data_IF_670994551854
#
_entry.id   IF_670994551854
#
_cell.length_a   1.000
_cell.length_b   1.000
_cell.length_c   1.000
_cell.angle_alpha   90.00
_cell.angle_beta   90.00
_cell.angle_gamma   90.00
#
_symmetry.space_group_name_H-M   'P 1'
#
loop_
_entity.id
_entity.type
_entity.pdbx_description
1 polymer ?
#
# COMPACT_ATOMS: atom_id res chain seq x y z
N UNK A 1 11.93 9.46 10.42
CA UNK A 1 11.97 8.86 9.08
C UNK A 1 12.60 8.07 8.03
N UNK A 2 14.21 9.10 7.96
CA UNK A 2 15.44 8.35 7.79
C UNK A 2 16.21 7.27 8.80
N UNK A 3 15.88 7.37 10.16
CA UNK A 3 16.31 6.19 10.60
C UNK A 3 15.42 5.14 10.30
N UNK A 4 13.89 5.38 9.90
CA UNK A 4 13.55 4.35 9.69
C UNK A 4 13.71 3.40 8.25
N UNK A 5 13.89 4.17 7.21
CA UNK A 5 14.18 4.13 6.19
C UNK A 5 16.01 3.16 6.67
N UNK A 6 17.26 3.46 6.99
CA UNK A 6 18.31 3.09 7.47
C UNK A 6 17.75 1.67 7.65
N UNK A 7 16.91 1.68 8.69
CA UNK A 7 16.64 0.19 9.17
C UNK A 7 16.18 -0.63 8.47
N UNK A 8 15.34 0.14 7.24
CA UNK A 8 14.64 -0.92 6.20
C UNK A 8 15.76 -1.86 5.50
N UNK A 9 16.60 -0.84 4.94
CA UNK A 9 17.41 -1.21 3.83
C UNK A 9 18.69 -1.82 4.86
N UNK A 10 18.62 -1.84 5.61
CA UNK A 10 19.18 -2.89 6.63
C UNK A 10 19.30 -4.38 6.56
N UNK A 11 17.96 -4.59 6.37
CA UNK A 11 17.12 -5.79 6.47
C UNK A 11 17.42 -6.39 5.22
N UNK A 12 17.69 -5.35 3.95
CA UNK A 12 17.68 -6.07 2.55
C UNK A 12 19.11 -7.42 1.85
N UNK A 13 19.83 -7.55 3.34
CA UNK A 13 21.13 -8.10 2.64
C UNK A 13 21.00 -9.83 2.27
N UNK A 14 19.72 -10.25 2.98
CA UNK A 14 19.41 -11.88 2.92
C UNK A 14 18.19 -11.98 1.73
N UNK A 15 18.24 -10.26 1.02
CA UNK A 15 16.53 -10.61 -0.05
C UNK A 15 15.55 -10.38 0.88
N UNK A 16 14.61 -9.69 0.51
CA UNK A 16 13.85 -9.24 0.93
C UNK A 16 12.14 -8.56 0.41
N UNK A 17 11.10 -9.38 0.31
CA UNK A 17 10.09 -8.62 -0.06
C UNK A 17 8.93 -7.87 1.07
N UNK A 18 9.45 -6.26 0.06
CA UNK A 18 8.71 -5.43 0.77
C UNK A 18 7.24 -4.90 0.53
N UNK A 19 6.14 -4.80 1.43
CA UNK A 19 5.23 -3.97 1.15
C UNK A 19 4.79 -2.86 1.83
N UNK A 20 4.31 -1.61 0.92
CA UNK A 20 4.09 -0.51 1.24
C UNK A 20 3.61 0.32 -0.01
N UNK A 21 3.75 1.63 0.18
CA UNK A 21 3.19 2.51 -0.54
C UNK A 21 4.36 3.07 -1.52
N UNK A 22 5.49 3.34 -0.93
CA UNK A 22 6.92 4.01 -1.30
C UNK A 22 8.00 3.44 -1.60
N UNK A 23 7.78 2.03 -1.28
CA UNK A 23 8.89 0.70 -1.24
C UNK A 23 9.92 1.17 -2.76
N UNK A 24 9.17 0.97 -3.76
CA UNK A 24 9.94 1.15 -5.30
C UNK A 24 10.12 2.17 -5.78
N UNK A 25 9.54 3.26 -5.05
CA UNK A 25 9.81 4.70 -5.44
C UNK A 25 10.62 5.11 -4.49
N UNK A 26 10.82 5.73 -3.02
CA UNK A 26 11.66 5.91 -2.81
C UNK A 26 12.77 4.71 -1.40
N UNK A 27 12.14 3.79 -0.64
CA UNK A 27 12.80 2.84 0.06
C UNK A 27 14.06 2.12 -0.62
N UNK A 28 13.15 1.52 -1.84
CA UNK A 28 14.46 0.55 -2.71
C UNK A 28 13.97 0.92 -4.26
N UNK A 29 14.49 2.66 -4.50
CA UNK A 29 14.17 2.86 -6.03
C UNK A 29 14.67 1.82 -6.72
N UNK A 30 16.27 1.18 -6.13
CA UNK A 30 17.09 0.24 -7.35
C UNK A 30 16.99 -1.48 -7.04
N UNK A 31 15.58 -1.61 -6.46
CA UNK A 31 14.68 -2.79 -6.02
C UNK A 31 14.77 -3.85 -7.61
N UNK A 32 15.44 -5.08 -7.83
CA UNK A 32 15.43 -5.78 -9.31
C UNK A 32 14.23 -6.38 -9.71
N UNK A 33 13.11 -6.43 -8.82
CA UNK A 33 11.77 -6.64 -9.27
C UNK A 33 10.81 -5.45 -8.11
N UNK A 34 9.87 -4.46 -9.44
CA UNK A 34 8.93 -4.25 -8.30
C UNK A 34 6.99 -4.30 -9.19
N UNK A 35 6.33 -4.08 -7.92
CA UNK A 35 4.88 -4.73 -8.67
C UNK A 35 4.36 -3.77 -7.95
N UNK A 36 3.40 -3.26 -9.48
CA UNK A 36 2.28 -2.38 -8.45
C UNK A 36 0.80 -2.24 -8.65
N UNK A 37 0.55 -3.37 -7.38
CA UNK A 37 -1.11 -4.33 -7.44
C UNK A 37 -2.06 -3.00 -7.32
N UNK A 38 -2.91 -3.14 -8.46
CA UNK A 38 -3.94 -2.01 -8.09
C UNK A 38 -5.12 -2.92 -8.54
N UNK A 39 -6.43 -2.45 -7.90
CA UNK A 39 -7.66 -3.16 -7.96
C UNK A 39 -8.60 -2.17 -7.70
N UNK A 40 -10.16 -1.93 -8.14
CA UNK A 40 -10.70 -1.07 -7.74
C UNK A 40 -11.65 -1.04 -6.48
N UNK A 41 -11.49 -0.38 -5.90
CA UNK A 41 -12.02 0.83 -4.84
C UNK A 41 -12.93 -0.41 -4.16
N UNK A 42 -14.06 -0.40 -5.10
CA UNK A 42 -15.77 -1.18 -4.79
C UNK A 42 -15.00 -2.45 -4.52
N UNK A 43 -13.90 -3.25 -5.41
CA UNK A 43 -13.67 -4.43 -4.84
C UNK A 43 -12.60 -4.79 -3.82
N UNK A 44 -11.79 -3.78 -3.52
CA UNK A 44 -10.96 -4.03 -1.91
C UNK A 44 -11.92 -3.23 -0.96
N UNK A 45 -13.11 -2.74 -1.23
CA UNK A 45 -14.13 -2.48 -0.18
C UNK A 45 -15.14 -3.69 0.53
N UNK A 46 -15.45 -4.44 -0.72
CA UNK A 46 -16.27 -6.22 -0.70
C UNK A 46 -15.44 -7.05 0.21
N UNK A 47 -14.38 -7.04 -0.51
CA UNK A 47 -13.09 -8.16 0.26
C UNK A 47 -12.93 -7.65 1.65
N UNK A 48 -13.11 -6.63 2.01
CA UNK A 48 -12.69 -5.59 3.59
C UNK A 48 -13.86 -5.98 3.64
N UNK A 49 -15.23 -5.69 3.77
CA UNK A 49 -16.27 -6.16 4.27
C UNK A 49 -16.87 -7.58 4.84
N UNK A 50 -16.12 -8.53 3.80
CA UNK A 50 -16.33 -10.23 4.04
C UNK A 50 -15.18 -10.34 5.03
N UNK A 51 -14.15 -9.82 4.98
CA UNK A 51 -13.26 -9.93 6.05
C UNK A 51 -13.54 -9.68 7.40
N UNK A 52 -14.35 -8.63 7.34
CA UNK A 52 -14.91 -7.85 9.29
C UNK A 52 -16.39 -9.03 9.42
N UNK A 53 -17.05 -9.72 8.55
CA UNK A 53 -18.45 -10.17 8.90
C UNK A 53 -18.04 -11.43 8.86
N UNK A 54 -16.76 -12.32 8.30
CA UNK A 54 -15.97 -13.43 8.98
C UNK A 54 -15.36 -13.35 9.71
N UNK A 55 -15.20 -12.21 10.90
CA UNK A 55 -14.78 -12.45 12.11
C UNK A 55 -15.73 -11.81 13.06
N UNK A 56 -17.46 -11.86 12.62
CA UNK A 56 -18.28 -12.14 13.66
C UNK A 56 -18.29 -10.09 13.80
N UNK A 57 -17.75 -9.29 13.24
CA UNK A 57 -17.82 -7.81 13.52
C UNK A 57 -18.84 -7.29 12.89
N UNK A 58 -19.45 -6.35 13.25
CA UNK A 58 -20.69 -5.09 12.76
C UNK A 58 -19.64 -3.99 11.84
N UNK A 59 -20.52 -4.68 10.45
CA UNK A 59 -19.63 -4.03 9.52
C UNK A 59 -20.39 -3.21 7.86
N UNK A 60 -20.26 -2.19 8.04
CA UNK A 60 -20.94 -1.09 6.76
C UNK A 60 -20.13 -1.11 5.38
N UNK A 61 -20.66 -1.93 4.13
CA UNK A 61 -19.75 -1.38 3.06
C UNK A 61 -19.93 -0.02 2.37
N UNK A 62 -20.54 0.64 2.88
CA UNK A 62 -20.66 2.00 1.97
C UNK A 62 -19.62 2.73 3.24
N UNK A 63 -19.79 2.79 3.86
CA UNK A 63 -18.64 3.41 5.45
C UNK A 63 -17.46 2.93 4.74
N UNK A 64 -17.15 1.66 4.69
CA UNK A 64 -15.60 0.94 4.36
C UNK A 64 -15.37 1.18 2.74
N UNK A 65 -15.92 1.47 1.91
CA UNK A 65 -15.39 2.24 0.64
C UNK A 65 -15.48 3.23 0.55
N UNK A 66 -16.31 4.21 1.71
CA UNK A 66 -15.53 5.57 2.02
C UNK A 66 -14.55 5.63 2.31
N UNK A 67 -13.99 5.16 3.33
CA UNK A 67 -12.77 4.94 4.00
C UNK A 67 -11.73 4.56 2.97
N UNK A 68 -12.19 3.70 1.91
CA UNK A 68 -11.03 3.33 1.02
C UNK A 68 -10.68 4.31 -0.30
N UNK A 69 -11.53 4.99 -0.09
CA UNK A 69 -11.86 6.30 -1.52
C UNK A 69 -10.77 6.98 -0.66
N UNK A 70 -11.02 8.01 0.66
CA UNK A 70 -10.80 8.76 1.11
C UNK A 70 -9.48 8.62 1.34
N UNK A 71 -8.87 7.24 1.93
CA UNK A 71 -7.58 6.92 1.73
C UNK A 71 -6.70 6.67 0.72
N UNK A 72 -7.29 6.29 -0.24
CA UNK A 72 -6.49 6.76 -1.68
C UNK A 72 -6.10 7.61 -1.97
N UNK A 73 -6.99 8.35 -1.88
CA UNK A 73 -7.13 10.39 -2.61
C UNK A 73 -6.15 10.54 -1.60
N UNK A 74 -5.77 10.27 -0.56
CA UNK A 74 -4.77 10.72 0.57
C UNK A 74 -3.29 10.71 0.05
N UNK A 75 -3.50 9.10 -0.14
CA UNK A 75 -2.02 7.98 -0.50
C UNK A 75 -1.79 8.69 -1.00
N UNK A 76 -2.41 9.32 -2.71
CA UNK A 76 -2.02 9.36 -3.92
C UNK A 76 -1.52 11.10 -3.97
N UNK A 77 -1.86 11.73 -3.15
CA UNK A 77 -1.72 13.59 -3.03
C UNK A 77 -0.79 13.93 -1.95
N UNK A 78 -0.44 13.08 -0.87
CA UNK A 78 0.12 13.60 -0.10
C UNK A 78 1.49 14.02 -0.31
N UNK A 79 2.04 15.29 0.00
CA UNK A 79 3.40 15.97 -0.67
C UNK A 79 4.96 14.97 -0.99
N UNK A 80 4.70 14.47 0.62
CA UNK A 80 5.85 13.22 0.63
C UNK A 80 5.80 12.26 0.29
N UNK A 81 6.78 11.38 -0.60
CA UNK A 81 6.45 10.07 -1.20
C UNK A 81 4.76 9.28 -1.34
N UNK A 82 4.25 10.42 -2.44
CA UNK A 82 2.98 10.15 -2.87
C UNK A 82 2.79 8.33 -3.43
N UNK A 83 2.00 7.65 -3.22
CA UNK A 83 1.60 6.65 -3.77
C UNK A 83 1.63 6.59 -5.26
N UNK A 84 2.49 6.12 -6.12
CA UNK A 84 2.45 5.93 -7.88
C UNK A 84 3.33 4.86 -7.93
N UNK A 85 2.95 4.65 -9.08
CA UNK A 85 4.15 3.49 -9.66
C UNK A 85 5.75 4.00 -9.92
N UNK A 86 6.26 3.06 -9.22
CA UNK A 86 7.75 3.26 -9.73
C UNK A 86 8.05 3.02 -10.88
N UNK A 87 8.58 3.86 -11.67
CA UNK A 87 9.85 3.49 -13.17
C UNK A 87 10.34 1.88 -13.41
N UNK A 88 9.57 1.44 -14.44
CA UNK A 88 9.70 -0.11 -14.60
C UNK A 88 8.95 -1.15 -13.76
N UNK A 89 7.87 -0.52 -12.68
CA UNK A 89 7.23 -1.64 -12.22
C UNK A 89 6.55 -2.49 -13.19
N UNK A 90 6.17 -3.61 -12.49
CA UNK A 90 5.10 -4.22 -13.29
C UNK A 90 3.42 -4.04 -12.69
#
# INVERSE_FOLDING_TARGET
RDALIGFQRGQASEGLVADGRDMGTVVFPDADLKIFLTADAEERARRRYKERVERGENADFDEILKYVNERDLYDMNREIAPLRPAPGCV
#
